data_IF_865822974895
#
_entry.id   IF_865822974895
#
_cell.length_a   1.000
_cell.length_b   1.000
_cell.length_c   1.000
_cell.angle_alpha   90.00
_cell.angle_beta   90.00
_cell.angle_gamma   90.00
#
_symmetry.space_group_name_H-M   'P 1'
#
loop_
_entity.id
_entity.type
_entity.pdbx_description
1 polymer ?
#
# COMPACT_ATOMS: atom_id res chain seq x y z
N UNK A 1 11.57 49.87 -51.95
CA UNK A 1 10.84 49.66 -51.28
C UNK A 1 11.54 48.00 -49.98
N UNK A 2 11.58 48.54 -49.04
CA UNK A 2 12.00 47.24 -48.33
C UNK A 2 10.92 47.49 -47.15
N UNK A 3 9.93 46.09 -47.26
CA UNK A 3 9.06 45.49 -46.15
C UNK A 3 9.68 44.94 -44.90
N UNK A 4 9.21 45.23 -43.44
CA UNK A 4 9.61 45.05 -42.49
C UNK A 4 9.51 43.79 -41.97
N UNK A 5 10.18 43.08 -41.75
CA UNK A 5 10.15 41.27 -41.34
C UNK A 5 9.15 42.15 -39.51
N UNK A 6 8.18 41.97 -39.14
CA UNK A 6 7.37 42.05 -38.03
C UNK A 6 7.26 40.17 -37.46
N UNK A 7 7.99 39.69 -36.93
CA UNK A 7 7.41 38.42 -36.27
C UNK A 7 6.83 38.76 -34.63
N UNK A 8 5.60 38.57 -34.57
CA UNK A 8 5.18 38.51 -33.31
C UNK A 8 5.44 37.76 -32.24
N UNK A 9 6.13 38.11 -31.54
CA UNK A 9 6.54 36.98 -30.05
C UNK A 9 5.52 35.68 -30.22
N UNK A 10 6.10 35.35 -30.32
CA UNK A 10 5.36 33.67 -29.54
C UNK A 10 4.68 33.22 -28.00
N UNK A 11 3.90 33.18 -27.98
CA UNK A 11 3.30 33.22 -26.63
C UNK A 11 3.58 31.45 -26.03
N UNK A 12 4.24 30.41 -26.88
CA UNK A 12 4.25 29.35 -27.13
C UNK A 12 5.08 28.75 -25.74
N UNK A 13 5.93 29.52 -25.28
CA UNK A 13 7.35 28.69 -24.07
C UNK A 13 6.64 28.51 -22.86
N UNK A 14 5.25 28.82 -22.68
CA UNK A 14 4.47 28.72 -21.29
C UNK A 14 3.66 28.08 -21.13
N UNK A 15 3.71 26.91 -22.06
CA UNK A 15 2.97 25.99 -21.89
C UNK A 15 3.54 24.56 -21.46
N UNK A 16 4.48 24.51 -22.04
CA UNK A 16 4.97 22.93 -21.55
C UNK A 16 5.85 22.78 -20.14
N UNK A 17 6.27 24.29 -19.49
CA UNK A 17 6.73 23.97 -17.96
C UNK A 17 5.90 23.92 -17.00
N UNK A 18 4.37 24.17 -17.57
CA UNK A 18 3.31 24.34 -16.55
C UNK A 18 2.84 22.90 -16.34
N UNK A 19 2.80 22.03 -17.47
CA UNK A 19 2.19 20.67 -18.02
C UNK A 19 3.31 20.06 -17.23
N UNK A 20 4.55 20.16 -17.16
CA UNK A 20 5.78 19.49 -16.62
C UNK A 20 5.30 19.31 -14.92
N UNK A 21 5.07 20.55 -14.39
CA UNK A 21 4.71 21.13 -13.18
C UNK A 21 3.80 20.22 -12.52
N UNK A 22 2.67 20.75 -13.67
CA UNK A 22 1.29 20.08 -13.07
C UNK A 22 1.83 17.81 -12.80
N UNK A 23 2.14 17.58 -14.15
CA UNK A 23 2.11 15.94 -14.00
C UNK A 23 3.60 15.77 -12.78
N UNK A 24 4.67 16.34 -12.36
CA UNK A 24 5.53 16.57 -11.48
C UNK A 24 4.79 16.32 -9.92
N UNK A 25 3.98 17.58 -9.95
CA UNK A 25 3.00 17.68 -8.73
C UNK A 25 2.09 16.58 -8.92
N UNK A 26 1.00 15.89 -9.42
CA UNK A 26 0.27 14.94 -9.62
C UNK A 26 0.85 13.33 -9.47
N UNK A 27 2.22 13.29 -9.43
CA UNK A 27 3.24 12.20 -9.17
C UNK A 27 3.39 12.15 -7.80
N UNK A 28 3.99 13.19 -7.11
CA UNK A 28 4.49 13.61 -6.13
C UNK A 28 3.09 13.36 -4.99
N UNK A 29 1.76 13.54 -5.22
CA UNK A 29 0.37 12.84 -4.55
C UNK A 29 0.24 11.38 -4.50
N UNK A 30 0.81 10.43 -5.06
CA UNK A 30 0.88 9.05 -4.95
C UNK A 30 1.57 8.50 -3.98
N UNK A 31 2.45 9.33 -3.16
CA UNK A 31 3.60 8.59 -1.99
C UNK A 31 2.63 8.62 -0.89
N UNK A 32 1.64 9.48 -0.50
CA UNK A 32 0.66 9.58 0.55
C UNK A 32 0.10 8.52 1.39
N UNK A 33 -0.34 7.81 0.12
CA UNK A 33 -1.26 6.60 0.64
C UNK A 33 -0.66 5.57 1.72
N UNK A 34 -1.84 6.20 2.97
CA UNK A 34 -1.35 5.36 4.11
C UNK A 34 -1.10 3.77 3.58
N UNK A 35 -0.17 2.69 4.00
CA UNK A 35 -0.42 1.37 3.73
C UNK A 35 -0.21 0.60 5.30
N UNK A 36 -1.68 -0.13 5.70
CA UNK A 36 -1.42 -0.70 7.16
C UNK A 36 -0.08 -1.95 7.03
N UNK A 37 0.70 -1.63 7.44
CA UNK A 37 1.45 -2.98 7.51
C UNK A 37 0.86 -3.98 8.21
N UNK A 38 1.70 -5.73 8.28
CA UNK A 38 0.99 -6.73 8.34
C UNK A 38 0.72 -6.63 9.76
N UNK A 39 0.07 -7.95 10.15
CA UNK A 39 -0.67 -8.23 11.30
C UNK A 39 0.67 -8.67 12.47
N UNK A 40 0.77 -7.97 13.58
CA UNK A 40 1.99 -8.38 14.41
C UNK A 40 0.88 -9.28 15.50
N UNK A 41 1.75 -10.40 15.45
CA UNK A 41 1.10 -11.72 15.94
C UNK A 41 1.85 -12.32 17.41
N UNK A 42 1.37 -11.83 18.59
CA UNK A 42 2.21 -12.60 19.90
C UNK A 42 1.45 -13.34 20.56
N UNK A 43 2.40 -14.46 20.52
CA UNK A 43 1.94 -15.77 21.43
C UNK A 43 2.98 -15.40 23.27
N UNK A 44 1.13 -15.26 23.42
CA UNK A 44 1.21 -14.54 24.88
C UNK A 44 1.18 -15.74 26.02
N UNK A 45 0.88 -17.04 25.12
CA UNK A 45 1.16 -18.09 25.84
C UNK A 45 2.28 -19.00 26.25
N UNK A 46 1.96 -19.87 27.17
CA UNK A 46 2.80 -21.34 27.72
C UNK A 46 3.46 -21.95 26.58
N UNK A 47 2.68 -21.82 25.41
CA UNK A 47 2.81 -23.18 24.54
C UNK A 47 3.14 -22.80 23.31
N UNK A 48 3.23 -23.65 22.59
CA UNK A 48 3.80 -23.42 20.89
C UNK A 48 2.34 -23.25 20.38
N UNK A 49 2.14 -22.45 20.04
CA UNK A 49 0.94 -22.05 18.79
C UNK A 49 1.20 -22.05 17.47
N UNK A 50 0.19 -23.23 16.97
CA UNK A 50 0.14 -23.16 15.28
C UNK A 50 -0.87 -22.23 14.73
N UNK A 51 -0.38 -21.05 14.02
CA UNK A 51 -1.14 -19.67 13.64
C UNK A 51 -1.63 -19.97 11.93
N UNK A 52 -3.08 -20.23 11.86
CA UNK A 52 -2.80 -19.93 10.18
C UNK A 52 -4.26 -18.44 10.40
N UNK A 53 -4.19 -17.70 9.05
CA UNK A 53 -4.50 -16.14 9.05
C UNK A 53 -4.86 -16.83 7.22
N UNK A 54 -6.54 -15.76 7.70
CA UNK A 54 -6.85 -15.68 6.26
C UNK A 54 -7.85 -14.20 5.76
N UNK A 55 -7.34 -13.65 4.77
CA UNK A 55 -7.88 -12.54 4.54
C UNK A 55 -9.00 -12.64 2.96
N UNK A 56 -9.60 -11.80 2.71
CA UNK A 56 -10.75 -11.19 1.47
C UNK A 56 -9.80 -10.80 0.71
N UNK A 57 -9.76 -11.51 -1.01
CA UNK A 57 -9.21 -11.07 -2.21
C UNK A 57 -10.79 -10.89 -3.26
N UNK A 58 -11.33 -9.75 -2.86
CA UNK A 58 -12.60 -9.91 -4.01
C UNK A 58 -13.84 -10.98 -3.43
N UNK A 59 -13.91 -11.80 -3.94
CA UNK A 59 -14.69 -12.77 -3.57
C UNK A 59 -14.01 -14.12 -2.97
N UNK A 60 -12.80 -14.19 -3.07
CA UNK A 60 -11.97 -15.18 -2.30
C UNK A 60 -11.58 -14.98 -0.92
N UNK A 61 -11.28 -16.38 -0.23
CA UNK A 61 -10.20 -15.72 0.70
C UNK A 61 -9.07 -16.75 0.08
N UNK A 62 -8.12 -15.76 0.56
CA UNK A 62 -6.84 -16.43 0.56
C UNK A 62 -6.34 -16.86 1.71
N UNK A 63 -5.84 -18.16 2.12
CA UNK A 63 -5.32 -18.47 3.54
C UNK A 63 -3.91 -18.76 3.32
N UNK A 64 -3.52 -17.85 4.54
CA UNK A 64 -1.47 -18.21 4.84
C UNK A 64 -1.59 -19.53 5.69
N UNK A 65 -0.80 -20.77 5.62
CA UNK A 65 -0.46 -21.72 6.16
C UNK A 65 -0.09 -21.74 7.58
N UNK A 66 0.26 -22.68 8.36
CA UNK A 66 0.58 -22.50 9.86
C UNK A 66 2.36 -21.94 9.97
N UNK A 67 1.54 -20.85 10.70
CA UNK A 67 2.94 -20.61 11.05
C UNK A 67 3.50 -21.05 13.13
N UNK A 68 4.39 -21.27 13.19
CA UNK A 68 4.55 -21.67 14.73
C UNK A 68 5.22 -20.67 15.49
N UNK A 69 4.60 -20.35 16.40
CA UNK A 69 4.95 -19.26 17.60
C UNK A 69 5.42 -20.28 18.92
N UNK A 70 6.59 -19.97 19.45
CA UNK A 70 7.27 -19.96 20.72
C UNK A 70 6.31 -19.56 21.91
N UNK A 71 6.49 -19.86 22.63
CA UNK A 71 5.89 -19.22 23.89
C UNK A 71 7.13 -17.57 23.73
N UNK A 72 5.84 -16.47 23.91
CA UNK A 72 6.62 -15.47 23.71
C UNK A 72 7.29 -14.52 22.77
N UNK A 73 6.59 -15.56 21.58
CA UNK A 73 7.75 -14.83 19.96
C UNK A 73 6.49 -14.04 19.57
N UNK A 74 6.69 -12.94 18.97
CA UNK A 74 6.06 -12.35 18.18
C UNK A 74 6.49 -11.88 16.59
N UNK A 75 5.51 -12.29 15.74
CA UNK A 75 5.79 -11.92 14.50
C UNK A 75 5.18 -11.07 13.81
N UNK A 76 5.31 -10.53 12.18
CA UNK A 76 4.41 -9.75 12.07
C UNK A 76 4.22 -11.13 10.37
N UNK A 77 2.55 -10.79 10.50
CA UNK A 77 1.86 -12.21 9.44
C UNK A 77 0.81 -11.30 8.91
N UNK A 78 0.39 -12.49 7.58
CA UNK A 78 -0.94 -11.71 6.60
C UNK A 78 -0.15 -10.30 6.04
N UNK A 79 -1.25 -10.02 4.96
CA UNK A 79 -0.68 -8.89 4.38
C UNK A 79 -0.87 -7.81 4.78
N UNK A 80 -0.36 -6.75 3.75
CA UNK A 80 -0.59 -5.42 4.44
C UNK A 80 -2.11 -5.10 4.16
N UNK A 81 -2.80 -4.63 5.02
CA UNK A 81 -4.42 -4.66 5.04
C UNK A 81 -4.58 -2.82 4.69
N UNK A 82 -5.54 -3.00 3.99
CA UNK A 82 -6.43 -1.46 4.00
C UNK A 82 -7.16 -1.10 5.16
N UNK A 83 -6.58 -0.26 6.59
CA UNK A 83 -6.97 -0.11 7.82
C UNK A 83 -8.78 0.35 7.26
N UNK A 84 -9.33 1.11 6.28
CA UNK A 84 -10.50 1.47 6.08
C UNK A 84 -11.40 0.32 5.49
N UNK A 85 -10.96 -1.35 5.55
CA UNK A 85 -11.75 -1.80 4.52
C UNK A 85 -13.09 -2.64 5.62
N UNK A 86 -13.70 -3.05 5.41
CA UNK A 86 -14.65 -3.65 6.40
C UNK A 86 -14.26 -5.30 6.48
N UNK A 87 -13.15 -5.83 5.45
CA UNK A 87 -13.13 -6.82 5.31
C UNK A 87 -11.96 -7.94 6.67
N UNK A 88 -12.70 -8.52 7.37
CA UNK A 88 -11.64 -9.08 8.36
C UNK A 88 -10.61 -9.95 8.18
N UNK A 89 -9.83 -9.78 8.77
CA UNK A 89 -8.93 -10.87 9.27
C UNK A 89 -9.13 -11.56 9.97
N UNK A 90 -9.30 -12.96 9.07
CA UNK A 90 -9.57 -14.35 9.66
C UNK A 90 -8.39 -14.95 10.44
N UNK A 91 -8.72 -15.28 12.06
CA UNK A 91 -7.29 -15.99 12.65
C UNK A 91 -7.88 -17.36 13.43
N UNK A 92 -7.09 -18.22 13.10
CA UNK A 92 -7.39 -19.73 13.66
C UNK A 92 -5.95 -20.12 14.37
N UNK A 93 -6.14 -20.38 15.47
CA UNK A 93 -5.04 -21.13 16.20
C UNK A 93 -5.51 -22.54 17.12
N UNK A 94 -4.25 -23.15 16.82
CA UNK A 94 -4.41 -24.54 17.83
C UNK A 94 -2.89 -24.56 18.69
N UNK A 95 -3.15 -24.95 20.03
CA UNK A 95 -1.80 -25.72 20.56
C UNK A 95 -1.69 -27.29 20.36
N UNK A 96 -0.52 -27.88 20.64
CA UNK A 96 -0.83 -28.85 20.57
C UNK A 96 -0.22 -29.56 21.98
#
# INVERSE_FOLDING_TARGET
MRSPLWRPNSPDRLHPMIRIAVIAAALALTGLVPRAEAAELCNETSYIAEVALGWREGDRVLVEGWTRLRPGECVEAGPDIDPDSSDPLLLYARSS
#
